data_IF_014326689844
#
_entry.id   IF_014326689844
#
_cell.length_a   1.000
_cell.length_b   1.000
_cell.length_c   1.000
_cell.angle_alpha   90.00
_cell.angle_beta   90.00
_cell.angle_gamma   90.00
#
_symmetry.space_group_name_H-M   'P 1'
#
loop_
_entity.id
_entity.type
_entity.pdbx_description
1 polymer ?
#
# COMPACT_ATOMS: atom_id res chain seq x y z
N UNK A 1 67.85 -20.42 47.43
CA UNK A 1 66.26 -20.59 48.22
C UNK A 1 65.72 -19.39 47.87
N UNK A 2 64.37 -20.10 47.02
CA UNK A 2 63.43 -19.14 46.99
C UNK A 2 63.42 -17.77 46.83
N UNK A 3 63.70 -17.57 44.73
CA UNK A 3 63.09 -16.15 44.77
C UNK A 3 61.34 -16.06 44.75
N UNK A 4 61.23 -14.71 45.24
CA UNK A 4 60.12 -13.81 45.29
C UNK A 4 58.69 -14.14 43.82
N UNK A 5 58.38 -14.95 43.25
CA UNK A 5 57.06 -14.62 42.38
C UNK A 5 56.06 -13.79 42.35
N UNK A 6 55.98 -12.57 41.65
CA UNK A 6 55.21 -11.44 41.49
C UNK A 6 53.75 -12.26 40.89
N UNK A 7 53.13 -12.26 42.04
CA UNK A 7 51.60 -12.68 41.88
C UNK A 7 51.00 -11.07 40.85
N UNK A 8 51.06 -11.26 39.96
CA UNK A 8 49.89 -10.19 38.77
C UNK A 8 48.46 -11.12 39.15
N UNK A 9 47.65 -10.39 40.03
CA UNK A 9 46.31 -10.84 39.61
C UNK A 9 45.44 -10.49 38.53
N UNK A 10 45.44 -11.27 38.09
CA UNK A 10 44.71 -11.45 36.48
C UNK A 10 43.54 -10.97 37.43
N UNK A 11 43.06 -9.99 37.34
CA UNK A 11 41.25 -9.87 37.54
C UNK A 11 40.73 -9.97 36.33
N UNK A 12 39.03 -10.66 36.66
CA UNK A 12 39.20 -11.29 35.52
C UNK A 12 38.60 -10.13 34.55
N UNK A 13 38.47 -10.52 32.88
CA UNK A 13 37.83 -9.47 32.19
C UNK A 13 36.39 -9.85 32.10
N UNK A 14 35.39 -9.08 32.67
CA UNK A 14 34.13 -8.98 32.95
C UNK A 14 34.12 -8.52 31.25
N UNK A 15 33.23 -10.26 30.87
CA UNK A 15 32.69 -10.19 29.58
C UNK A 15 30.93 -8.89 29.85
N UNK A 16 31.30 -8.40 28.17
CA UNK A 16 29.99 -7.47 28.51
C UNK A 16 28.98 -7.71 28.48
N UNK A 17 28.18 -8.90 27.80
CA UNK A 17 27.08 -9.88 27.81
C UNK A 17 27.14 -10.21 29.86
N UNK A 18 27.71 -10.34 30.30
CA UNK A 18 27.92 -10.95 31.59
C UNK A 18 27.33 -9.53 32.67
N UNK A 19 28.34 -8.79 32.10
CA UNK A 19 27.37 -7.28 33.39
C UNK A 19 26.30 -6.91 32.43
N UNK A 20 25.35 -7.31 31.35
CA UNK A 20 24.55 -6.95 30.97
C UNK A 20 23.91 -7.48 31.70
N UNK A 21 23.34 -8.74 31.92
CA UNK A 21 22.45 -10.06 32.05
C UNK A 21 22.45 -9.41 33.63
N UNK A 22 24.06 -9.63 34.31
CA UNK A 22 23.07 -8.87 35.68
C UNK A 22 23.12 -7.50 36.05
N UNK A 23 23.12 -6.76 34.95
CA UNK A 23 22.26 -5.30 35.36
C UNK A 23 20.92 -5.72 35.57
N UNK A 24 20.39 -6.37 34.45
CA UNK A 24 19.12 -6.76 33.88
C UNK A 24 18.17 -7.65 35.72
N UNK A 25 19.42 -8.68 36.01
CA UNK A 25 18.70 -9.24 37.30
C UNK A 25 18.95 -8.26 38.76
N UNK A 26 19.24 -7.46 38.18
CA UNK A 26 19.54 -6.31 39.44
C UNK A 26 19.49 -4.66 38.78
N UNK A 27 17.99 -4.81 39.01
CA UNK A 27 17.19 -3.47 38.37
C UNK A 27 17.75 -2.34 39.56
N UNK A 28 18.09 -2.00 40.90
CA UNK A 28 17.85 -1.30 41.96
C UNK A 28 19.33 -0.88 41.49
N UNK A 29 20.17 -1.50 40.98
CA UNK A 29 21.86 -1.00 41.40
C UNK A 29 21.64 0.28 41.05
N UNK A 30 21.02 1.02 40.23
CA UNK A 30 21.52 2.47 39.92
C UNK A 30 20.94 3.33 41.24
N UNK A 31 19.99 2.76 41.62
CA UNK A 31 19.35 3.63 42.71
C UNK A 31 20.48 3.23 44.31
N UNK A 32 21.16 2.44 43.92
CA UNK A 32 21.70 1.90 45.67
C UNK A 32 23.55 2.67 45.57
N UNK A 33 23.62 2.51 44.09
CA UNK A 33 25.00 3.39 43.26
C UNK A 33 24.60 4.68 42.92
N UNK A 34 23.85 5.18 43.65
CA UNK A 34 23.39 7.12 42.73
C UNK A 34 24.63 7.34 42.26
N UNK A 35 25.62 7.44 44.06
CA UNK A 35 26.40 9.00 43.97
C UNK A 35 27.77 8.27 42.87
N UNK A 36 27.85 6.87 42.63
CA UNK A 36 28.85 6.47 41.81
C UNK A 36 28.33 6.74 40.25
N UNK A 37 26.85 6.54 39.97
CA UNK A 37 26.36 6.69 38.85
C UNK A 37 26.61 7.76 38.04
N UNK A 38 26.47 8.83 38.93
CA UNK A 38 26.26 10.54 38.85
C UNK A 38 27.77 10.83 38.44
N UNK A 39 28.92 9.71 38.45
CA UNK A 39 29.87 10.08 38.22
C UNK A 39 30.62 9.02 37.25
N UNK A 40 29.61 8.06 36.43
CA UNK A 40 29.61 7.28 35.34
C UNK A 40 29.25 8.53 34.23
N UNK A 41 30.29 8.57 33.40
CA UNK A 41 30.55 9.46 32.27
C UNK A 41 30.61 8.45 30.61
N UNK A 42 29.16 8.27 30.21
CA UNK A 42 29.06 7.60 29.19
C UNK A 42 29.29 8.32 27.97
N UNK A 43 30.56 8.08 27.19
CA UNK A 43 30.95 9.01 25.86
C UNK A 43 29.96 8.58 25.15
N UNK A 44 29.07 9.62 24.88
CA UNK A 44 28.46 9.79 23.18
C UNK A 44 29.18 9.72 22.07
N UNK A 45 28.72 8.47 20.58
CA UNK A 45 29.48 8.75 19.82
C UNK A 45 30.01 9.98 18.39
N UNK A 46 29.41 11.07 19.63
CA UNK A 46 29.47 12.71 18.63
C UNK A 46 29.64 14.22 18.98
N UNK A 47 29.59 13.52 20.83
CA UNK A 47 29.84 14.43 21.90
C UNK A 47 29.67 14.51 23.31
N UNK A 48 31.16 14.56 23.63
CA UNK A 48 31.67 14.59 25.09
C UNK A 48 31.09 13.52 25.89
N UNK A 49 31.46 13.63 27.55
CA UNK A 49 30.64 12.89 28.40
C UNK A 49 29.59 13.26 29.01
N UNK A 50 29.10 12.84 29.04
CA UNK A 50 27.48 12.89 29.33
C UNK A 50 26.68 11.85 30.71
N UNK A 51 26.11 12.38 31.25
CA UNK A 51 25.15 11.05 32.38
C UNK A 51 24.52 10.10 31.69
N UNK A 52 24.19 8.67 32.24
CA UNK A 52 23.58 7.69 31.89
C UNK A 52 22.15 8.13 31.90
N UNK A 53 21.43 8.98 32.80
CA UNK A 53 19.80 9.40 33.21
C UNK A 53 19.81 10.53 31.77
N UNK A 54 20.90 11.37 31.63
CA UNK A 54 20.70 12.41 30.15
C UNK A 54 20.74 11.31 29.10
N UNK A 55 21.61 11.18 28.91
CA UNK A 55 21.58 9.69 27.79
C UNK A 55 20.47 9.14 27.68
N UNK A 56 19.78 8.50 28.62
CA UNK A 56 18.51 7.95 28.52
C UNK A 56 17.35 8.87 28.10
N UNK A 57 17.30 9.70 29.05
CA UNK A 57 16.37 10.93 28.25
C UNK A 57 16.70 11.31 26.56
N UNK A 58 17.44 11.69 26.22
CA UNK A 58 18.07 12.14 24.96
C UNK A 58 17.31 11.17 24.00
N UNK A 59 17.88 9.77 24.36
CA UNK A 59 17.16 8.81 23.71
C UNK A 59 15.41 8.73 23.45
N UNK A 60 14.91 8.64 24.74
CA UNK A 60 13.76 8.75 24.58
C UNK A 60 13.06 9.87 23.89
N UNK A 61 13.44 11.10 23.71
CA UNK A 61 13.40 12.23 23.41
C UNK A 61 12.95 11.92 21.76
N UNK A 62 14.44 11.49 21.51
CA UNK A 62 14.63 10.85 19.92
C UNK A 62 13.49 9.91 19.06
N UNK A 63 13.27 9.36 20.59
CA UNK A 63 11.68 8.04 20.33
C UNK A 63 10.99 8.65 20.36
N UNK A 64 10.39 9.45 20.69
CA UNK A 64 9.08 10.17 20.49
C UNK A 64 8.80 11.10 19.49
N UNK A 65 9.90 11.61 19.52
CA UNK A 65 9.96 12.97 17.91
C UNK A 65 9.55 11.89 16.38
N UNK A 66 10.38 10.78 16.66
CA UNK A 66 10.35 9.16 15.30
C UNK A 66 8.75 9.10 15.35
N UNK A 67 8.38 8.49 17.01
CA UNK A 67 6.71 8.26 16.94
C UNK A 67 5.51 9.13 16.74
N UNK A 68 6.01 10.92 16.51
CA UNK A 68 4.99 11.58 16.43
C UNK A 68 5.36 11.80 14.90
N UNK A 69 6.55 11.85 14.07
CA UNK A 69 6.38 11.60 12.66
C UNK A 69 5.54 10.59 11.65
N UNK A 70 5.93 9.62 12.37
CA UNK A 70 4.92 8.88 11.93
C UNK A 70 3.38 8.48 12.61
N UNK A 71 3.11 8.83 13.47
CA UNK A 71 1.61 9.34 13.88
C UNK A 71 1.19 10.22 12.53
N UNK A 72 2.10 11.33 12.11
CA UNK A 72 1.90 12.54 11.48
C UNK A 72 1.72 12.19 10.05
N UNK A 73 2.30 10.93 9.67
CA UNK A 73 2.11 11.00 7.76
C UNK A 73 0.84 9.62 8.15
N UNK A 74 0.38 8.75 8.91
CA UNK A 74 -0.78 7.78 9.16
C UNK A 74 -1.90 8.76 9.30
N UNK A 75 -2.18 10.34 9.66
CA UNK A 75 -3.15 10.75 9.98
C UNK A 75 -3.21 11.31 8.69
N UNK A 76 -2.45 11.85 7.93
CA UNK A 76 -2.01 12.36 6.62
C UNK A 76 -2.59 11.37 5.47
N UNK A 77 -2.29 9.98 5.29
CA UNK A 77 -2.91 8.81 5.10
C UNK A 77 -4.42 9.00 4.84
N UNK A 78 -4.97 8.71 6.47
CA UNK A 78 -5.92 8.87 6.76
C UNK A 78 -6.84 9.47 6.03
N UNK A 79 -6.73 10.84 6.37
CA UNK A 79 -7.06 12.13 5.43
C UNK A 79 -7.67 11.91 4.40
N UNK A 80 -6.25 11.68 3.39
CA UNK A 80 -6.76 10.87 1.70
C UNK A 80 -7.09 9.95 1.95
N UNK A 81 -7.01 8.79 2.82
CA UNK A 81 -8.37 7.79 2.22
C UNK A 81 -9.61 8.25 2.36
N UNK A 82 -10.07 8.85 3.34
CA UNK A 82 -11.26 9.49 3.90
C UNK A 82 -11.90 10.48 2.88
N UNK A 83 -10.91 11.54 2.37
CA UNK A 83 -11.08 12.12 1.18
C UNK A 83 -11.79 11.01 -0.30
N UNK A 84 -11.06 10.59 -0.91
CA UNK A 84 -11.16 9.41 -1.83
C UNK A 84 -12.66 8.37 -1.53
N UNK A 85 -12.53 8.10 -0.56
CA UNK A 85 -13.91 7.59 0.08
C UNK A 85 -15.21 8.40 -0.43
N UNK A 86 -15.03 9.74 0.19
CA UNK A 86 -16.02 10.36 0.12
C UNK A 86 -16.28 10.88 -1.53
N UNK A 87 -15.41 10.90 -2.33
CA UNK A 87 -15.61 11.20 -3.66
C UNK A 87 -16.07 9.61 -4.51
N UNK A 88 -16.04 8.83 -4.07
CA UNK A 88 -16.57 7.45 -4.59
C UNK A 88 -17.97 7.32 -3.98
N UNK A 89 -18.15 7.82 -2.81
CA UNK A 89 -19.78 7.71 -2.73
C UNK A 89 -20.78 8.99 -3.11
N UNK A 90 -19.95 9.58 -3.87
CA UNK A 90 -20.40 11.14 -4.52
C UNK A 90 -20.55 10.40 -6.26
N UNK A 91 -19.91 9.54 -6.48
CA UNK A 91 -19.62 8.86 -7.57
C UNK A 91 -20.99 7.97 -7.84
N UNK A 92 -20.83 6.86 -7.04
CA UNK A 92 -22.21 6.07 -7.19
C UNK A 92 -23.28 7.21 -7.66
N UNK A 93 -23.67 7.72 -6.57
CA UNK A 93 -24.72 8.67 -7.20
C UNK A 93 -24.67 9.34 -8.91
N UNK A 94 -23.95 9.95 -8.84
CA UNK A 94 -23.23 10.33 -10.66
C UNK A 94 -23.63 9.10 -11.80
N UNK A 95 -23.13 8.17 -11.77
CA UNK A 95 -23.18 6.80 -11.91
C UNK A 95 -24.84 6.21 -12.05
N UNK A 96 -25.44 6.23 -11.27
CA UNK A 96 -27.00 5.60 -11.15
C UNK A 96 -27.78 6.87 -11.46
N UNK A 97 -27.16 8.32 -12.00
CA UNK A 97 -28.11 9.11 -12.95
C UNK A 97 -27.76 9.34 -13.91
N UNK A 98 -26.77 8.04 -14.60
CA UNK A 98 -26.92 8.51 -16.05
C UNK A 98 -27.70 7.69 -16.67
N UNK A 99 -27.61 8.80 -17.70
CA UNK A 99 -29.10 8.85 -18.57
C UNK A 99 -28.96 7.93 -19.73
N UNK A 100 -27.67 7.22 -19.90
CA UNK A 100 -26.75 5.86 -21.04
C UNK A 100 -25.83 5.38 -20.44
N UNK A 101 -25.51 3.96 -20.99
CA UNK A 101 -24.17 3.85 -20.58
C UNK A 101 -23.24 4.31 -20.69
N UNK A 102 -23.16 4.98 -21.84
CA UNK A 102 -22.05 5.66 -22.75
C UNK A 102 -21.98 7.33 -21.43
N UNK A 103 -23.09 7.61 -21.10
CA UNK A 103 -22.37 8.62 -20.04
C UNK A 103 -22.38 8.45 -19.03
N UNK A 104 -22.56 7.11 -18.30
CA UNK A 104 -22.17 6.26 -17.18
C UNK A 104 -20.51 6.24 -17.14
N UNK A 105 -20.10 5.63 -18.36
CA UNK A 105 -18.64 5.42 -18.94
C UNK A 105 -17.93 6.77 -18.90
N UNK A 106 -18.25 7.89 -19.44
CA UNK A 106 -18.09 9.46 -19.60
C UNK A 106 -17.59 9.60 -17.78
N UNK A 107 -18.56 9.48 -17.12
CA UNK A 107 -18.78 10.05 -15.70
C UNK A 107 -17.54 9.17 -14.82
N UNK A 108 -17.41 8.27 -15.35
CA UNK A 108 -16.55 7.36 -14.62
C UNK A 108 -15.45 7.57 -15.04
N UNK A 109 -14.91 7.83 -16.10
CA UNK A 109 -13.87 8.26 -16.75
C UNK A 109 -13.24 9.67 -16.32
N UNK A 110 -14.56 10.74 -16.61
CA UNK A 110 -13.90 12.20 -16.41
C UNK A 110 -14.20 11.99 -14.35
N UNK A 111 -14.38 10.99 -13.49
CA UNK A 111 -14.27 10.91 -12.07
C UNK A 111 -13.25 10.35 -11.89
N UNK A 112 -11.92 9.65 -12.94
CA UNK A 112 -10.66 9.14 -12.54
C UNK A 112 -9.87 10.19 -13.18
N UNK A 113 -10.08 11.32 -13.94
CA UNK A 113 -9.21 12.49 -14.70
C UNK A 113 -9.30 13.32 -13.64
N UNK A 114 -10.34 13.37 -12.64
CA UNK A 114 -10.30 14.70 -11.36
C UNK A 114 -9.67 13.98 -10.87
N UNK A 115 -9.18 12.67 -10.44
CA UNK A 115 -8.06 12.07 -9.44
C UNK A 115 -6.76 12.21 -10.20
N UNK A 116 -6.38 13.09 -11.48
CA UNK A 116 -5.27 13.06 -11.44
C UNK A 116 -4.61 11.98 -12.00
N UNK A 117 -5.96 10.80 -12.48
CA UNK A 117 -5.40 10.12 -13.67
C UNK A 117 -5.36 9.63 -14.92
N UNK A 118 -4.65 8.93 -15.83
CA UNK A 118 -5.10 9.34 -17.17
C UNK A 118 -6.63 8.37 -17.93
N UNK A 119 -7.04 7.87 -16.80
CA UNK A 119 -8.19 7.70 -17.21
C UNK A 119 -9.17 6.58 -16.59
N UNK A 120 -10.20 6.15 -16.10
CA UNK A 120 -11.15 4.36 -16.42
C UNK A 120 -11.41 4.03 -17.51
N UNK A 121 -11.11 2.60 -17.54
CA UNK A 121 -12.04 1.77 -18.72
C UNK A 121 -12.39 0.88 -18.39
N UNK A 122 -13.37 0.33 -18.86
CA UNK A 122 -14.05 -1.09 -18.24
C UNK A 122 -14.37 -2.12 -19.96
N UNK A 123 -14.07 -3.59 -19.76
CA UNK A 123 -14.06 -3.92 -20.45
C UNK A 123 -15.14 -5.56 -19.21
N UNK A 124 -16.00 -5.84 -20.47
CA UNK A 124 -17.00 -6.47 -20.38
C UNK A 124 -16.99 -8.25 -20.89
N UNK A 125 -17.08 -9.11 -20.28
CA UNK A 125 -16.97 -10.59 -20.71
C UNK A 125 -17.86 -11.19 -21.61
N UNK A 126 -17.69 -11.14 -22.69
CA UNK A 126 -18.34 -11.25 -24.10
C UNK A 126 -19.36 -12.55 -23.90
N UNK A 127 -18.86 -13.59 -23.02
CA UNK A 127 -20.12 -14.84 -22.88
C UNK A 127 -20.85 -14.39 -21.51
N UNK A 128 -20.79 -13.14 -20.73
CA UNK A 128 -21.75 -13.02 -19.78
C UNK A 128 -22.53 -11.62 -19.61
N UNK A 129 -22.31 -11.04 -21.12
CA UNK A 129 -22.71 -10.17 -21.60
C UNK A 129 -23.43 -10.01 -22.57
N UNK A 130 -24.72 -9.71 -22.87
CA UNK A 130 -25.26 -8.85 -24.38
C UNK A 130 -24.54 -8.19 -24.85
N UNK A 131 -23.22 -8.42 -25.49
CA UNK A 131 -22.73 -7.02 -25.99
C UNK A 131 -22.59 -6.96 -27.97
N UNK A 132 -23.67 -7.84 -28.44
CA UNK A 132 -23.50 -8.46 -30.13
C UNK A 132 -24.77 -7.02 -30.32
N UNK A 133 -24.45 -7.49 -31.72
CA UNK A 133 -25.47 -6.37 -32.22
C UNK A 133 -27.06 -7.24 -32.21
N UNK A 134 -27.87 -6.26 -31.56
CA UNK A 134 -28.16 -4.68 -32.44
C UNK A 134 -27.43 -3.77 -31.10
N UNK A 135 -26.82 -4.09 -30.24
CA UNK A 135 -26.31 -3.08 -29.29
C UNK A 135 -24.78 -2.59 -29.68
N UNK A 136 -24.80 -1.31 -29.70
CA UNK A 136 -23.80 -0.35 -30.23
C UNK A 136 -22.39 -0.53 -28.90
N UNK A 137 -22.53 -1.70 -28.15
CA UNK A 137 -21.08 -1.71 -27.20
C UNK A 137 -20.44 -3.02 -27.47
N UNK A 138 -19.95 -3.34 -28.56
CA UNK A 138 -18.94 -4.21 -28.92
C UNK A 138 -17.57 -3.66 -28.52
N UNK A 139 -17.72 -2.56 -28.03
CA UNK A 139 -16.07 -2.28 -27.87
C UNK A 139 -15.71 -2.03 -26.47
N UNK A 140 -17.10 -2.79 -25.67
CA UNK A 140 -16.67 -2.99 -24.32
C UNK A 140 -16.06 -4.62 -24.35
N UNK A 141 -16.56 -5.28 -25.34
CA UNK A 141 -16.43 -6.70 -25.31
C UNK A 141 -14.77 -7.30 -24.93
N UNK A 142 -14.81 -8.22 -24.33
CA UNK A 142 -13.48 -8.97 -23.84
C UNK A 142 -13.88 -10.25 -23.96
N UNK A 143 -13.02 -11.03 -24.91
CA UNK A 143 -13.18 -12.76 -24.80
C UNK A 143 -12.77 -13.05 -23.54
N UNK A 144 -12.84 -14.02 -22.95
CA UNK A 144 -12.67 -14.65 -21.17
C UNK A 144 -11.20 -15.44 -21.71
N UNK A 145 -10.95 -16.26 -22.91
CA UNK A 145 -9.99 -16.65 -23.62
C UNK A 145 -9.12 -16.30 -24.10
N UNK A 146 -9.09 -14.79 -24.74
CA UNK A 146 -8.44 -13.87 -24.51
C UNK A 146 -7.51 -13.20 -23.73
N UNK A 147 -8.67 -12.92 -22.57
CA UNK A 147 -7.77 -12.04 -21.10
C UNK A 147 -7.10 -13.10 -20.12
N UNK A 148 -7.66 -14.37 -20.47
CA UNK A 148 -6.61 -15.56 -19.42
C UNK A 148 -5.14 -15.52 -19.18
N UNK A 149 -4.49 -15.46 -20.25
CA UNK A 149 -3.23 -15.39 -20.14
C UNK A 149 -2.64 -14.16 -19.02
N UNK A 150 -3.35 -12.76 -19.22
CA UNK A 150 -3.38 -11.60 -18.60
C UNK A 150 -3.56 -12.50 -17.20
N UNK A 151 -4.96 -12.83 -17.35
CA UNK A 151 -5.60 -13.82 -15.55
C UNK A 151 -4.64 -14.07 -14.75
N UNK A 152 -3.62 -15.37 -15.32
CA UNK A 152 -2.87 -15.91 -15.14
C UNK A 152 -1.47 -15.42 -14.30
N UNK A 153 -0.92 -14.13 -15.49
CA UNK A 153 0.23 -13.77 -14.86
C UNK A 153 0.48 -12.84 -14.05
N UNK A 154 -0.63 -11.83 -14.09
CA UNK A 154 -1.05 -10.43 -13.09
C UNK A 154 -1.39 -10.75 -12.10
N UNK A 155 -2.70 -11.81 -12.12
CA UNK A 155 -3.91 -11.19 -11.43
C UNK A 155 -3.54 -12.49 -10.21
N UNK A 156 -3.02 -14.17 -11.07
CA UNK A 156 -3.04 -15.73 -10.56
C UNK A 156 -4.31 -15.49 -9.77
N UNK A 157 -4.22 -15.86 -8.11
CA UNK A 157 -5.51 -16.13 -7.58
C UNK A 157 -6.01 -14.68 -6.97
N UNK A 158 -5.84 -13.79 -7.11
CA UNK A 158 -5.87 -12.33 -6.74
C UNK A 158 -7.28 -11.75 -7.54
N UNK A 159 -7.75 -10.69 -7.49
CA UNK A 159 -9.08 -9.89 -7.92
C UNK A 159 -8.35 -8.64 -8.50
N UNK A 160 -7.26 -8.63 -7.85
CA UNK A 160 -6.40 -7.38 -7.98
C UNK A 160 -5.04 -7.08 -8.65
N UNK A 161 -4.78 -6.48 -9.84
CA UNK A 161 -3.32 -6.17 -9.61
C UNK A 161 -3.10 -4.81 -9.90
N UNK A 162 -1.91 -4.25 -9.23
CA UNK A 162 -1.08 -3.15 -9.29
C UNK A 162 0.03 -2.69 -9.80
N UNK A 163 0.68 -2.34 -10.84
CA UNK A 163 1.88 -2.36 -11.59
C UNK A 163 1.98 -1.79 -13.31
N UNK A 164 2.51 -2.42 -13.77
CA UNK A 164 2.90 -2.11 -15.35
C UNK A 164 2.23 -3.31 -16.47
N UNK A 165 2.03 -2.60 -17.38
CA UNK A 165 1.27 -3.79 -18.60
C UNK A 165 2.37 -3.76 -19.62
N UNK A 166 2.77 -5.20 -20.22
CA UNK A 166 3.26 -4.83 -21.43
C UNK A 166 2.27 -4.63 -22.69
N UNK A 167 3.19 -4.39 -23.82
CA UNK A 167 2.77 -3.61 -25.22
C UNK A 167 1.19 -4.19 -25.51
N UNK A 168 1.47 -6.08 -25.54
CA UNK A 168 0.29 -7.23 -25.98
C UNK A 168 -0.98 -6.81 -25.11
N UNK A 169 -0.07 -6.46 -23.73
CA UNK A 169 -1.84 -6.68 -22.67
C UNK A 169 -2.14 -5.34 -22.75
N UNK A 170 -1.83 -4.00 -23.11
CA UNK A 170 -2.19 -2.73 -23.03
C UNK A 170 -2.97 -2.82 -24.71
N UNK A 171 -2.63 -3.47 -25.56
CA UNK A 171 -3.35 -3.33 -27.05
C UNK A 171 -4.86 -4.19 -27.10
N UNK A 172 -4.85 -5.44 -26.27
CA UNK A 172 -6.04 -5.84 -25.54
C UNK A 172 -6.70 -5.48 -24.37
N UNK A 173 -6.66 -4.62 -23.62
CA UNK A 173 -6.85 -4.05 -23.12
C UNK A 173 -7.73 -3.18 -22.54
N UNK A 174 -6.74 -1.87 -23.14
CA UNK A 174 -6.26 -0.32 -23.21
C UNK A 174 -5.81 0.25 -24.77
N UNK A 175 -6.13 -0.31 -26.26
CA UNK A 175 -6.12 -0.11 -27.52
C UNK A 175 -5.82 1.62 -27.73
N UNK A 176 -6.71 2.37 -26.78
CA UNK A 176 -7.21 3.45 -26.90
C UNK A 176 -6.08 4.31 -26.48
N UNK A 177 -5.66 4.18 -25.15
CA UNK A 177 -4.96 4.98 -24.51
C UNK A 177 -3.43 4.82 -25.10
N UNK A 178 -3.18 6.35 -24.39
CA UNK A 178 -1.80 6.46 -24.98
C UNK A 178 -0.71 6.69 -23.71
N UNK A 179 0.70 6.51 -23.45
CA UNK A 179 1.14 7.00 -22.10
C UNK A 179 0.64 6.55 -20.96
N UNK A 180 0.66 5.29 -20.93
CA UNK A 180 0.46 4.82 -20.06
C UNK A 180 1.62 4.22 -19.27
N UNK A 181 1.86 4.31 -17.77
CA UNK A 181 2.98 3.88 -16.79
C UNK A 181 3.03 2.93 -15.97
N UNK A 182 1.59 3.06 -15.48
CA UNK A 182 1.13 1.92 -14.30
C UNK A 182 -0.56 1.82 -14.43
N UNK A 183 -0.72 0.73 -14.18
CA UNK A 183 -2.66 0.39 -14.29
C UNK A 183 -3.06 -0.05 -13.09
N UNK A 184 -4.26 -0.12 -12.32
CA UNK A 184 -4.26 -0.60 -11.48
C UNK A 184 -5.62 -1.51 -12.18
N UNK A 185 -5.82 -2.63 -11.75
CA UNK A 185 -6.56 -3.82 -12.49
C UNK A 185 -7.73 -4.96 -11.67
N UNK A 186 -8.93 -4.56 -11.92
CA UNK A 186 -9.53 -5.69 -11.10
C UNK A 186 -10.68 -6.27 -11.56
N UNK A 187 -11.10 -7.46 -11.20
CA UNK A 187 -11.96 -8.35 -11.96
C UNK A 187 -13.29 -8.19 -11.19
N UNK A 188 -14.42 -8.12 -11.99
CA UNK A 188 -15.60 -7.58 -11.32
C UNK A 188 -16.56 -8.57 -11.66
N UNK A 189 -17.59 -8.28 -10.26
CA UNK A 189 -18.64 -9.16 -9.98
C UNK A 189 -17.52 -10.29 -8.54
N UNK A 190 -18.61 -11.12 -8.08
CA UNK A 190 -18.31 -11.95 -6.68
C UNK A 190 -17.21 -13.43 -7.24
N UNK A 191 -17.23 -13.73 -8.40
CA UNK A 191 -16.49 -14.72 -8.86
C UNK A 191 -15.36 -13.91 -9.98
N UNK A 192 -15.16 -12.56 -10.01
CA UNK A 192 -14.05 -11.88 -11.12
C UNK A 192 -14.74 -12.16 -12.37
N UNK A 193 -15.74 -12.61 -12.75
CA UNK A 193 -16.32 -13.39 -13.81
C UNK A 193 -17.31 -12.76 -14.93
N UNK A 194 -17.38 -11.07 -14.52
CA UNK A 194 -18.16 -10.58 -15.58
C UNK A 194 -17.51 -9.64 -15.83
N UNK A 195 -16.15 -8.57 -15.99
CA UNK A 195 -15.45 -7.92 -16.74
C UNK A 195 -14.90 -7.64 -15.60
N UNK A 196 -13.64 -6.89 -16.30
CA UNK A 196 -12.24 -6.10 -15.79
C UNK A 196 -12.69 -4.40 -15.83
N UNK A 197 -11.79 -3.92 -14.82
CA UNK A 197 -12.39 -2.16 -14.24
C UNK A 197 -10.86 -2.26 -14.36
N UNK A 198 -10.53 -1.13 -15.27
CA UNK A 198 -9.30 -0.91 -15.51
C UNK A 198 -9.11 0.71 -14.89
N UNK A 199 -7.95 1.24 -13.78
CA UNK A 199 -7.77 2.97 -13.93
C UNK A 199 -6.51 3.20 -14.03
N UNK A 200 -5.62 3.95 -15.04
CA UNK A 200 -4.45 3.81 -15.51
C UNK A 200 -3.94 5.31 -15.25
N UNK A 201 -2.58 5.27 -14.59
CA UNK A 201 -1.26 6.44 -14.65
C UNK A 201 -0.76 6.46 -15.75
N UNK A 202 -0.14 7.98 -15.91
CA UNK A 202 0.85 8.00 -16.85
C UNK A 202 2.12 8.03 -15.94
N UNK A 203 2.46 8.29 -14.67
CA UNK A 203 3.18 7.64 -13.76
C UNK A 203 3.58 6.32 -13.46
N UNK A 204 4.56 6.03 -13.75
CA UNK A 204 4.89 4.37 -13.61
C UNK A 204 4.94 4.17 -12.09
N UNK A 205 5.36 4.64 -11.27
CA UNK A 205 5.37 4.27 -9.77
C UNK A 205 3.39 4.69 -9.11
N UNK A 206 2.85 5.17 -9.80
CA UNK A 206 1.88 5.30 -8.94
C UNK A 206 1.03 4.55 -8.63
N UNK A 207 0.80 3.38 -9.39
CA UNK A 207 0.35 2.17 -8.76
C UNK A 207 1.31 1.13 -8.93
N UNK A 208 1.32 0.72 -7.55
CA UNK A 208 2.78 -0.45 -7.19
C UNK A 208 2.10 -1.51 -5.96
N UNK A 209 2.77 -2.33 -6.47
CA UNK A 209 2.77 -3.28 -4.57
C UNK A 209 2.55 -3.16 -3.58
N UNK A 210 1.51 -3.52 -2.42
CA UNK A 210 1.39 -2.88 -1.23
C UNK A 210 0.37 -1.74 -1.53
N UNK A 211 -0.20 -0.81 -2.08
CA UNK A 211 -0.80 -0.10 -1.77
C UNK A 211 -2.56 -0.41 -1.70
N UNK A 212 -3.38 -0.01 -1.17
CA UNK A 212 -5.02 -0.22 -1.14
C UNK A 212 -5.71 -0.84 -1.95
N UNK A 213 -6.48 -1.46 -2.07
CA UNK A 213 -7.35 -1.86 -2.88
C UNK A 213 -8.90 -1.97 -3.11
N UNK A 214 -9.14 -0.88 -1.62
CA UNK A 214 -10.50 -1.19 -0.92
C UNK A 214 -12.23 -0.75 -1.98
N UNK A 215 -11.02 0.51 -2.51
CA UNK A 215 -11.88 1.45 -3.73
C UNK A 215 -12.13 0.64 -4.69
N UNK A 216 -10.50 -0.44 -5.44
CA UNK A 216 -11.32 -1.10 -6.61
C UNK A 216 -12.21 -2.30 -6.05
N UNK A 217 -12.09 -3.03 -4.68
CA UNK A 217 -12.98 -3.94 -4.50
C UNK A 217 -14.48 -3.01 -4.40
N UNK A 218 -14.65 -2.06 -3.91
CA UNK A 218 -16.32 -1.62 -3.82
C UNK A 218 -16.95 -1.22 -5.67
N UNK A 219 -15.66 -0.66 -6.28
CA UNK A 219 -16.38 -0.35 -7.83
C UNK A 219 -16.32 -1.73 -8.32
N UNK A 220 -15.66 -2.66 -8.08
CA UNK A 220 -15.75 -4.00 -9.03
C UNK A 220 -16.73 -4.94 -8.54
N UNK A 221 -17.29 -4.64 -6.96
CA UNK A 221 -18.65 -5.50 -6.79
C UNK A 221 -19.94 -4.28 -6.99
N UNK A 222 -19.76 -2.90 -7.35
CA UNK A 222 -21.32 -2.47 -7.63
C UNK A 222 -21.12 -1.99 -9.23
N UNK A 223 -20.29 -2.12 -9.87
CA UNK A 223 -20.34 -1.62 -11.01
C UNK A 223 -21.42 -2.53 -11.92
N UNK A 224 -21.19 -3.98 -11.76
CA UNK A 224 -21.83 -4.72 -12.34
C UNK A 224 -23.64 -4.92 -12.33
N UNK A 225 -24.14 -3.97 -11.24
CA UNK A 225 -25.37 -4.02 -10.88
C UNK A 225 -25.61 -2.56 -11.91
N UNK A 226 -24.74 -1.68 -11.83
CA UNK A 226 -25.07 -0.77 -12.92
C UNK A 226 -25.32 -0.81 -14.23
N UNK A 227 -24.28 -1.44 -15.00
CA UNK A 227 -24.22 -2.13 -16.19
C UNK A 227 -25.50 -2.60 -16.42
N UNK A 228 -25.77 -3.97 -15.85
CA UNK A 228 -27.52 -4.67 -15.90
C UNK A 228 -28.33 -4.04 -16.05
N UNK A 229 -28.47 -2.72 -15.93
CA UNK A 229 -29.28 -1.44 -16.49
C UNK A 229 -29.60 -1.96 -17.82
N UNK A 230 -28.35 -1.12 -18.22
CA UNK A 230 -28.41 -1.13 -19.71
C UNK A 230 -28.07 -2.51 -20.54
N UNK A 231 -27.56 -3.62 -19.93
CA UNK A 231 -27.03 -4.39 -21.02
C UNK A 231 -27.45 -5.98 -20.24
N UNK A 232 -28.13 -6.74 -20.85
CA UNK A 232 -28.81 -7.92 -20.29
C UNK A 232 -27.62 -9.06 -20.20
N UNK A 233 -27.69 -9.63 -19.03
CA UNK A 233 -27.00 -10.94 -18.86
C UNK A 233 -27.33 -12.12 -19.74
N UNK A 234 -26.11 -12.68 -19.38
CA UNK A 234 -26.53 -14.23 -20.47
C UNK A 234 -26.71 -15.37 -19.73
#
# INVERSE_FOLDING_TARGET
MKNVGEQTVNAPLLDDEAVSNWLLQNPDFFIRHARQVEQMRIPHPVRGTVSLVEWQLARQRNHISQLEEEITLLMEHSVANQQLFEQLLALQGRLASADSLEDMLSRLHRWARELGLAGANVRLFSDRWRLNAPSSFTQLALSRHAFEPVRIQRLGKHQHYLGSLNGPELLLLLPQAKQIGSVAMSLMGEQGDLGVLMFSSRDSQHYHTGMGTDLLDHLATMLPALFARWIERV
#
